data_IF_804513352535
#
_entry.id   IF_804513352535
#
_cell.length_a   1.000
_cell.length_b   1.000
_cell.length_c   1.000
_cell.angle_alpha   90.00
_cell.angle_beta   90.00
_cell.angle_gamma   90.00
#
_symmetry.space_group_name_H-M   'P 1'
#
loop_
_entity.id
_entity.type
_entity.pdbx_description
1 polymer ?
#
# COMPACT_ATOMS: atom_id res chain seq x y z
N UNK A 1 10.93 -45.32 -76.87
CA UNK A 1 10.47 -43.88 -76.53
C UNK A 1 9.82 -44.44 -74.86
N UNK A 2 10.73 -44.74 -73.91
CA UNK A 2 10.69 -44.74 -72.82
C UNK A 2 10.16 -43.30 -71.96
N UNK A 3 9.38 -43.53 -71.45
CA UNK A 3 8.38 -42.14 -70.75
C UNK A 3 8.74 -42.91 -69.50
N UNK A 4 10.19 -42.42 -68.40
CA UNK A 4 9.91 -42.78 -66.74
C UNK A 4 9.29 -41.77 -66.21
N UNK A 5 8.27 -42.58 -65.63
CA UNK A 5 7.18 -41.57 -64.67
C UNK A 5 7.99 -41.61 -62.70
N UNK A 6 8.99 -40.47 -62.85
CA UNK A 6 9.12 -40.44 -61.30
C UNK A 6 8.67 -39.94 -60.27
N UNK A 7 8.12 -40.60 -59.90
CA UNK A 7 7.00 -40.80 -58.42
C UNK A 7 7.85 -39.95 -57.05
N UNK A 8 7.57 -39.14 -57.10
CA UNK A 8 7.67 -38.25 -55.88
C UNK A 8 7.28 -38.73 -54.70
N UNK A 9 7.50 -39.63 -54.01
CA UNK A 9 6.82 -39.82 -52.95
C UNK A 9 7.38 -38.98 -51.40
N UNK A 10 6.49 -37.94 -51.18
CA UNK A 10 6.04 -37.23 -50.19
C UNK A 10 6.09 -37.90 -48.79
N UNK A 11 7.16 -38.08 -48.01
CA UNK A 11 6.99 -38.28 -46.83
C UNK A 11 6.42 -37.44 -46.07
N UNK A 12 4.73 -37.23 -45.92
CA UNK A 12 4.53 -36.90 -44.93
C UNK A 12 4.83 -37.10 -43.55
N UNK A 13 5.69 -36.49 -43.10
CA UNK A 13 6.13 -37.24 -41.29
C UNK A 13 4.80 -35.83 -40.53
N UNK A 14 3.98 -36.62 -40.18
CA UNK A 14 2.74 -36.18 -39.20
C UNK A 14 3.91 -35.81 -37.80
N UNK A 15 4.26 -34.20 -37.28
CA UNK A 15 5.06 -34.23 -36.50
C UNK A 15 3.99 -34.14 -35.55
N UNK A 16 3.93 -35.24 -34.82
CA UNK A 16 2.46 -35.27 -33.82
C UNK A 16 3.26 -34.45 -32.74
N UNK A 17 2.71 -32.95 -31.98
CA UNK A 17 2.84 -32.01 -31.49
C UNK A 17 1.93 -32.69 -30.00
N UNK A 18 2.76 -33.52 -29.45
CA UNK A 18 2.47 -33.90 -28.14
C UNK A 18 2.35 -32.38 -27.28
N UNK A 19 1.46 -31.87 -27.31
CA UNK A 19 0.99 -31.08 -26.69
C UNK A 19 0.93 -31.35 -25.07
N UNK A 20 2.11 -31.23 -24.08
CA UNK A 20 2.06 -31.63 -23.13
C UNK A 20 0.51 -30.94 -22.77
N UNK A 21 -0.66 -31.90 -22.18
CA UNK A 21 -1.46 -30.50 -21.40
C UNK A 21 -0.55 -30.77 -20.08
N UNK A 22 -0.18 -29.35 -19.60
CA UNK A 22 0.26 -28.81 -18.58
C UNK A 22 -1.26 -28.69 -17.76
N UNK A 23 -2.23 -29.69 -17.20
CA UNK A 23 -3.26 -29.19 -16.43
C UNK A 23 -2.57 -29.84 -15.69
N UNK A 24 -1.07 -29.13 -14.33
CA UNK A 24 -1.09 -28.33 -13.48
C UNK A 24 -2.02 -27.52 -12.87
N UNK A 25 -2.95 -27.91 -12.46
CA UNK A 25 -3.96 -26.90 -11.40
C UNK A 25 -3.22 -26.50 -10.19
N UNK A 26 -1.72 -26.61 -10.15
CA UNK A 26 -1.39 -26.03 -9.10
C UNK A 26 -1.12 -24.41 -9.22
N UNK A 27 -1.32 -24.11 -8.17
CA UNK A 27 -1.52 -22.41 -8.23
C UNK A 27 -0.13 -22.39 -7.93
N UNK A 28 0.78 -21.75 -8.90
CA UNK A 28 2.21 -21.22 -8.55
C UNK A 28 2.46 -19.86 -7.61
N UNK A 29 1.19 -19.05 -7.33
CA UNK A 29 1.26 -17.86 -6.72
C UNK A 29 0.89 -17.96 -5.62
N UNK A 30 0.60 -19.36 -5.11
CA UNK A 30 0.73 -19.84 -3.78
C UNK A 30 1.87 -19.91 -2.88
N UNK A 31 2.93 -20.55 -3.87
CA UNK A 31 4.44 -20.30 -3.53
C UNK A 31 4.91 -19.51 -3.29
N UNK A 32 4.59 -18.41 -3.61
CA UNK A 32 5.61 -17.35 -3.93
C UNK A 32 5.47 -16.75 -2.40
N UNK A 33 6.59 -16.40 -1.77
CA UNK A 33 6.90 -15.92 -0.31
C UNK A 33 7.19 -14.86 -0.57
N UNK A 34 6.50 -13.34 -0.33
CA UNK A 34 6.38 -12.10 -0.66
C UNK A 34 7.47 -11.25 0.46
N UNK A 35 7.86 -11.92 1.76
CA UNK A 35 8.26 -11.66 2.39
C UNK A 35 9.75 -11.71 2.04
N UNK A 36 10.37 -12.39 0.85
CA UNK A 36 11.47 -12.47 0.63
C UNK A 36 12.32 -11.06 0.11
N UNK A 37 13.62 -10.70 0.70
CA UNK A 37 14.15 -9.62 0.43
C UNK A 37 13.54 -8.10 1.20
N UNK A 38 12.66 -8.33 1.86
CA UNK A 38 11.96 -7.19 2.83
C UNK A 38 12.86 -6.98 3.75
N UNK A 39 13.38 -7.66 4.57
CA UNK A 39 14.18 -7.68 5.71
C UNK A 39 15.58 -8.14 5.08
N UNK A 40 16.68 -7.60 6.09
CA UNK A 40 18.12 -8.19 5.84
C UNK A 40 18.73 -6.86 6.92
N UNK A 41 20.35 -7.48 6.95
CA UNK A 41 21.93 -6.81 7.83
C UNK A 41 22.25 -6.62 6.50
N UNK A 42 22.96 -5.22 6.11
CA UNK A 42 23.88 -5.24 4.91
C UNK A 42 23.20 -3.90 4.07
N UNK A 43 23.91 -3.39 3.12
CA UNK A 43 24.17 -2.84 1.93
C UNK A 43 23.29 -3.68 0.81
N UNK A 44 22.05 -3.33 0.14
CA UNK A 44 21.13 -4.01 -0.39
C UNK A 44 19.94 -4.63 -0.40
N UNK A 45 20.10 -5.24 0.95
CA UNK A 45 19.24 -5.90 2.03
C UNK A 45 17.77 -5.16 2.39
N UNK A 46 16.56 -5.10 2.25
CA UNK A 46 15.49 -5.01 2.87
C UNK A 46 14.87 -3.65 1.97
N UNK A 47 15.13 -3.95 1.06
CA UNK A 47 14.90 -3.12 -0.70
C UNK A 47 13.62 -2.98 -1.49
N UNK A 48 12.75 -4.15 -0.79
CA UNK A 48 11.58 -5.00 -1.10
C UNK A 48 10.63 -4.41 -0.57
N UNK A 49 9.25 -4.61 -0.85
CA UNK A 49 8.59 -4.18 0.06
C UNK A 49 7.64 -5.78 0.08
N UNK A 50 6.54 -6.24 1.35
CA UNK A 50 5.86 -7.18 1.13
C UNK A 50 4.52 -7.15 1.12
N UNK A 51 3.83 -5.90 0.51
CA UNK A 51 2.57 -5.42 0.62
C UNK A 51 2.00 -6.05 -0.74
N UNK A 52 0.59 -5.52 -0.81
CA UNK A 52 -0.44 -6.12 -1.50
C UNK A 52 0.26 -5.45 -3.45
N UNK A 53 0.17 -6.41 -4.18
CA UNK A 53 0.63 -5.74 -5.53
C UNK A 53 -0.30 -6.30 -6.86
N UNK A 54 -0.62 -5.70 -7.33
CA UNK A 54 -1.46 -6.22 -8.71
C UNK A 54 -0.74 -6.00 -9.43
N UNK A 55 -0.36 -7.16 -10.77
CA UNK A 55 0.62 -6.93 -11.31
C UNK A 55 0.57 -5.60 -12.64
N UNK A 56 1.35 -5.17 -12.67
CA UNK A 56 1.47 -3.77 -13.74
C UNK A 56 0.60 -2.58 -12.89
N UNK A 57 -0.03 -2.89 -11.73
CA UNK A 57 -0.74 -1.75 -11.24
C UNK A 57 -0.05 -0.45 -10.73
N UNK A 58 -0.82 0.60 -10.36
CA UNK A 58 0.16 1.80 -9.93
C UNK A 58 0.15 2.23 -8.56
N UNK A 59 -0.76 0.79 -7.93
CA UNK A 59 -0.46 0.93 -6.31
C UNK A 59 -0.16 -0.38 -5.78
N UNK A 60 0.67 -0.04 -5.00
CA UNK A 60 1.40 -0.98 -3.93
C UNK A 60 1.28 -0.40 -2.33
N UNK A 61 0.11 -1.54 -2.04
CA UNK A 61 -0.35 -1.00 -0.92
C UNK A 61 0.44 -2.10 0.25
N UNK A 62 1.55 -1.46 0.57
CA UNK A 62 2.47 -1.69 1.62
C UNK A 62 3.40 -1.21 2.98
N UNK A 63 3.39 -1.55 4.21
CA UNK A 63 4.00 -0.79 4.46
C UNK A 63 5.09 -0.33 4.38
N UNK A 64 5.64 0.78 5.14
CA UNK A 64 7.21 1.19 4.61
C UNK A 64 8.09 0.86 5.22
N UNK A 65 8.80 0.29 3.99
CA UNK A 65 10.05 -0.75 5.14
C UNK A 65 11.47 0.29 4.93
N UNK A 66 11.89 1.14 3.64
CA UNK A 66 12.79 1.66 3.73
C UNK A 66 13.25 2.82 5.08
N UNK A 67 12.12 3.66 5.35
CA UNK A 67 12.49 4.46 6.52
C UNK A 67 11.73 4.46 7.77
N UNK A 68 11.59 2.26 7.90
CA UNK A 68 11.26 2.17 9.24
C UNK A 68 9.89 2.55 9.68
N UNK A 69 8.65 2.01 9.69
CA UNK A 69 7.66 2.04 9.70
C UNK A 69 6.67 3.47 9.62
N UNK A 70 6.38 4.19 8.86
CA UNK A 70 5.79 5.26 8.46
C UNK A 70 4.44 4.80 8.94
N UNK A 71 3.42 3.90 8.76
CA UNK A 71 2.50 3.37 8.27
C UNK A 71 2.55 2.67 7.03
N UNK A 72 1.06 2.27 6.46
CA UNK A 72 1.19 1.57 5.35
C UNK A 72 1.02 2.58 4.51
N UNK A 73 1.74 2.94 3.16
CA UNK A 73 1.69 3.42 2.00
C UNK A 73 1.03 3.06 0.91
N UNK A 74 0.57 4.01 -0.37
CA UNK A 74 0.33 3.09 -1.55
C UNK A 74 1.37 3.17 -3.07
N UNK A 75 2.27 3.79 -2.90
CA UNK A 75 2.90 3.46 -3.91
C UNK A 75 4.63 3.38 -3.30
N UNK A 76 5.39 2.90 -3.88
CA UNK A 76 6.33 2.55 -3.34
C UNK A 76 7.42 1.95 -4.53
N UNK A 77 8.46 2.59 -4.86
CA UNK A 77 9.31 1.48 -5.83
C UNK A 77 10.42 0.67 -4.87
N UNK A 78 10.46 -0.55 -5.60
CA UNK A 78 10.95 -2.20 -4.94
C UNK A 78 12.20 -2.04 -5.85
N UNK A 79 13.77 -2.15 -4.71
CA UNK A 79 15.29 -2.56 -4.82
C UNK A 79 15.33 -1.48 -5.56
N UNK A 80 15.03 -0.29 -4.64
CA UNK A 80 15.83 1.16 -5.69
C UNK A 80 17.40 1.64 -4.99
N UNK A 81 17.31 1.31 -3.25
CA UNK A 81 18.63 1.26 -3.13
C UNK A 81 18.34 2.81 -2.06
N UNK A 82 17.43 3.73 -2.53
CA UNK A 82 17.77 4.68 -1.73
C UNK A 82 16.07 5.37 -1.26
N UNK A 83 15.90 6.18 -0.33
CA UNK A 83 14.80 6.60 0.09
C UNK A 83 13.49 7.15 -1.72
N UNK A 84 12.36 6.53 -1.16
CA UNK A 84 11.56 6.35 -2.51
C UNK A 84 9.93 5.80 -2.26
N UNK A 85 9.15 7.28 -2.97
CA UNK A 85 7.92 7.09 -2.51
C UNK A 85 7.84 7.06 -1.07
N UNK A 86 6.37 6.75 -1.17
CA UNK A 86 5.49 6.07 0.13
C UNK A 86 4.53 7.52 0.72
N UNK A 87 3.74 8.21 -0.03
CA UNK A 87 2.83 8.74 0.12
C UNK A 87 1.67 8.43 0.66
N UNK A 88 0.95 9.11 0.99
CA UNK A 88 -0.36 8.80 1.84
C UNK A 88 -0.12 7.77 2.58
N UNK A 89 0.79 7.98 4.01
CA UNK A 89 0.82 7.12 4.71
C UNK A 89 -0.40 6.97 5.87
N UNK A 90 -0.65 5.56 5.78
CA UNK A 90 -2.19 5.16 6.54
C UNK A 90 -1.56 4.56 8.04
N UNK A 91 -2.34 5.01 9.14
CA UNK A 91 -2.30 4.33 10.24
C UNK A 91 -2.83 4.41 11.49
N UNK A 92 -3.50 2.84 11.78
CA UNK A 92 -4.62 2.82 12.76
C UNK A 92 -3.86 2.90 14.42
N UNK A 93 -4.69 4.01 14.99
CA UNK A 93 -4.52 4.36 16.22
C UNK A 93 -5.41 3.43 17.11
N UNK A 94 -5.43 3.04 18.50
CA UNK A 94 -6.15 2.76 19.43
C UNK A 94 -6.76 4.01 19.92
N UNK A 95 -8.32 4.49 20.60
CA UNK A 95 -9.23 5.16 20.76
C UNK A 95 -9.04 6.60 19.79
N UNK A 96 -9.18 7.90 20.70
CA UNK A 96 -8.97 9.16 19.82
C UNK A 96 -7.68 9.58 19.44
N UNK A 97 -7.31 10.23 18.63
CA UNK A 97 -5.79 11.42 19.02
C UNK A 97 -6.04 12.25 19.48
N UNK A 98 -4.99 12.23 20.36
CA UNK A 98 -4.96 13.20 21.86
C UNK A 98 -3.79 14.06 21.58
N UNK A 99 -3.02 13.88 20.47
CA UNK A 99 -1.54 15.15 19.89
C UNK A 99 -1.78 14.56 19.08
N UNK A 100 -0.99 16.16 18.05
CA UNK A 100 -0.36 15.72 16.61
C UNK A 100 0.00 14.33 16.33
N UNK A 101 0.24 13.65 15.49
CA UNK A 101 1.18 12.59 15.00
C UNK A 101 2.39 13.08 14.60
N UNK A 102 2.67 14.81 14.67
CA UNK A 102 3.91 15.55 14.06
C UNK A 102 4.80 15.14 12.81
N UNK A 103 5.01 14.09 13.04
CA UNK A 103 5.74 12.92 11.56
C UNK A 103 4.94 11.58 11.78
N UNK A 104 4.34 10.99 10.50
CA UNK A 104 3.31 10.27 10.73
C UNK A 104 4.94 8.86 10.66
N UNK A 105 6.09 8.87 10.28
CA UNK A 105 7.02 8.64 10.03
C UNK A 105 7.75 8.26 11.36
N UNK A 106 7.19 8.63 12.46
CA UNK A 106 7.65 9.00 14.11
C UNK A 106 7.22 7.64 14.24
N UNK A 107 5.52 7.22 14.11
CA UNK A 107 5.16 6.17 14.45
C UNK A 107 5.34 4.96 13.93
N UNK A 108 6.33 4.37 14.82
CA UNK A 108 6.96 2.89 14.72
C UNK A 108 5.47 2.23 14.44
N UNK A 109 5.30 1.62 13.38
CA UNK A 109 4.34 0.36 13.61
C UNK A 109 5.31 -0.98 13.97
N UNK A 110 5.42 -1.01 14.99
CA UNK A 110 5.52 -2.29 15.81
C UNK A 110 4.77 -3.70 14.93
N UNK A 111 5.21 -4.30 13.87
CA UNK A 111 5.01 -5.53 12.69
C UNK A 111 4.78 -6.54 13.15
N UNK A 112 4.51 -7.64 13.89
CA UNK A 112 4.23 -9.27 14.11
C UNK A 112 3.61 -9.55 12.90
N UNK A 113 3.41 -11.06 13.26
CA UNK A 113 2.45 -12.00 12.47
C UNK A 113 2.36 -11.69 11.11
N UNK A 114 3.47 -11.06 10.05
CA UNK A 114 3.16 -10.49 9.06
C UNK A 114 3.50 -11.76 8.05
N UNK A 115 2.31 -11.67 7.41
CA UNK A 115 2.06 -13.16 6.00
C UNK A 115 1.38 -11.91 4.92
N UNK A 116 2.01 -12.93 3.47
CA UNK A 116 1.62 -12.42 2.67
C UNK A 116 1.27 -13.12 1.11
N UNK A 117 0.62 -13.05 0.01
CA UNK A 117 0.74 -14.04 -0.54
C UNK A 117 0.26 -12.25 -2.21
N UNK A 118 -0.07 -12.73 -3.57
CA UNK A 118 0.41 -12.42 -4.36
C UNK A 118 -1.15 -11.29 -4.68
N UNK A 119 -0.86 -10.18 -4.39
CA UNK A 119 -1.97 -9.23 -3.89
C UNK A 119 -2.72 -9.20 -3.10
N UNK A 120 -2.01 -9.84 -1.79
CA UNK A 120 -2.81 -9.59 -0.50
C UNK A 120 -1.83 -9.62 0.91
N UNK A 121 -2.12 -8.72 1.71
CA UNK A 121 -0.58 -8.66 2.77
C UNK A 121 -1.66 -8.26 3.98
N UNK A 122 -1.03 -8.92 5.15
CA UNK A 122 -1.60 -9.03 6.61
C UNK A 122 -0.84 -9.00 7.63
N UNK A 123 -0.94 -8.20 8.53
CA UNK A 123 0.31 -8.27 9.73
C UNK A 123 -0.81 -7.65 11.04
N UNK A 124 0.23 -7.83 12.17
CA UNK A 124 -0.30 -7.53 13.54
C UNK A 124 0.67 -6.06 13.56
N UNK A 125 -0.21 -4.83 13.73
CA UNK A 125 0.27 -3.80 14.62
C UNK A 125 -0.06 -2.80 15.95
N UNK A 126 0.80 -2.81 16.59
CA UNK A 126 0.50 -2.20 17.57
C UNK A 126 -0.05 -3.04 18.55
N UNK A 127 0.70 -3.91 18.42
CA UNK A 127 0.93 -5.49 19.62
C UNK A 127 -0.78 -6.33 19.19
N UNK A 128 -1.70 -5.57 19.00
CA UNK A 128 -3.23 -6.24 18.29
C UNK A 128 -4.11 -6.05 17.53
N UNK A 129 -3.62 -4.99 16.75
CA UNK A 129 -4.42 -4.22 15.69
C UNK A 129 -4.26 -4.94 13.99
N UNK A 130 -5.30 -5.87 13.56
CA UNK A 130 -4.72 -6.31 12.54
C UNK A 130 -5.05 -5.67 11.27
N UNK A 131 -4.22 -5.46 10.58
CA UNK A 131 -4.45 -4.93 9.36
C UNK A 131 -4.13 -6.00 8.23
N UNK A 132 -4.87 -5.55 6.90
CA UNK A 132 -5.20 -6.17 6.18
C UNK A 132 -5.47 -5.50 5.11
N UNK A 133 -4.25 -5.91 3.89
CA UNK A 133 -4.29 -4.69 2.44
C UNK A 133 -4.43 -5.44 1.44
N UNK A 134 -4.97 -4.93 0.44
CA UNK A 134 -5.41 -5.91 -1.06
C UNK A 134 -5.71 -4.57 -2.08
N UNK A 135 -5.44 -5.01 -3.10
CA UNK A 135 -5.21 -4.11 -4.46
C UNK A 135 -6.01 -4.33 -5.50
N UNK A 136 -6.19 -3.81 -6.63
CA UNK A 136 -7.08 -3.73 -7.80
C UNK A 136 -5.47 -2.62 -8.73
N UNK A 137 -5.68 -2.74 -9.85
CA UNK A 137 -4.81 -2.08 -10.76
C UNK A 137 -4.52 -0.19 -10.30
N UNK A 138 -5.40 0.54 -9.49
CA UNK A 138 -5.65 1.71 -9.42
C UNK A 138 -5.99 2.31 -7.93
N UNK A 139 -6.60 1.30 -7.33
CA UNK A 139 -7.17 1.02 -5.42
C UNK A 139 -6.27 0.35 -4.45
N UNK A 140 -5.83 0.97 -3.63
CA UNK A 140 -5.40 0.06 -2.25
C UNK A 140 -6.85 0.10 -1.61
N UNK A 141 -6.90 -0.85 -0.43
CA UNK A 141 -8.06 -1.75 0.10
C UNK A 141 -7.44 -2.04 1.89
N UNK A 142 -8.05 -1.18 2.91
CA UNK A 142 -7.26 -1.88 3.83
C UNK A 142 -8.41 -1.88 4.71
N UNK A 143 -8.32 -2.84 5.96
CA UNK A 143 -9.34 -3.13 6.91
C UNK A 143 -8.64 -3.30 8.24
N UNK A 144 -8.67 -2.33 8.82
CA UNK A 144 -8.25 -2.32 10.06
C UNK A 144 -9.35 -3.14 11.25
N UNK A 145 -9.04 -4.14 11.50
CA UNK A 145 -9.45 -5.00 13.14
C UNK A 145 -9.04 -4.52 14.09
N UNK A 146 -9.42 -4.00 15.19
CA UNK A 146 -9.36 -3.46 16.70
C UNK A 146 -9.99 -4.88 17.61
N UNK A 147 -9.34 -4.43 18.58
CA UNK A 147 -9.29 -5.86 19.89
C UNK A 147 -10.44 -5.29 20.04
N UNK A 148 -11.25 -6.65 21.00
CA UNK A 148 -13.18 -6.06 21.49
C UNK A 148 -13.34 -5.19 22.40
N UNK A 149 -12.05 -5.08 23.18
CA UNK A 149 -11.83 -3.70 24.22
C UNK A 149 -11.89 -2.61 23.85
N UNK A 150 -11.85 -2.26 22.68
CA UNK A 150 -11.78 -0.90 22.16
C UNK A 150 -13.35 -0.02 21.88
N UNK A 151 -13.24 1.12 21.55
CA UNK A 151 -14.88 1.75 21.79
C UNK A 151 -14.60 2.61 20.43
N UNK A 152 -13.65 3.02 20.55
CA UNK A 152 -12.95 3.88 19.53
C UNK A 152 -11.38 3.68 18.68
N UNK A 153 -11.59 4.14 17.45
CA UNK A 153 -10.28 4.12 16.71
C UNK A 153 -10.33 4.95 15.64
N UNK A 154 -8.92 5.05 15.71
CA UNK A 154 -8.81 6.37 14.88
C UNK A 154 -7.82 6.22 13.19
N UNK A 155 -8.17 6.33 12.37
CA UNK A 155 -7.24 6.28 11.27
C UNK A 155 -6.70 7.43 10.84
N UNK A 156 -5.54 7.59 10.78
CA UNK A 156 -4.37 8.89 10.22
C UNK A 156 -4.08 8.93 8.96
N UNK A 157 -4.13 9.49 8.09
CA UNK A 157 -3.71 9.81 6.43
C UNK A 157 -2.90 11.24 6.25
N UNK A 158 -1.39 11.03 6.44
CA UNK A 158 -0.25 11.60 5.95
C UNK A 158 -0.95 12.62 4.27
N UNK A 159 -1.53 13.94 4.52
CA UNK A 159 -1.04 14.53 2.88
C UNK A 159 0.06 14.70 2.56
N UNK A 160 1.06 15.17 3.31
CA UNK A 160 2.44 16.12 3.41
C UNK A 160 3.33 15.08 3.78
N UNK A 161 3.52 14.01 3.82
CA UNK A 161 4.54 13.06 4.11
C UNK A 161 4.69 12.03 2.98
N UNK A 162 5.80 11.51 2.45
CA UNK A 162 6.71 10.75 2.38
C UNK A 162 8.05 10.24 2.03
N UNK A 163 8.44 9.54 1.98
CA UNK A 163 10.09 8.87 2.16
C UNK A 163 10.96 9.84 1.38
N UNK A 164 10.28 10.57 -0.05
CA UNK A 164 10.90 11.28 -0.54
C UNK A 164 10.84 12.88 -0.40
N UNK A 165 11.33 13.97 -0.30
CA UNK A 165 11.02 15.26 -0.37
C UNK A 165 9.58 15.81 -0.40
N UNK A 166 9.15 16.43 0.05
CA UNK A 166 7.54 16.95 -0.18
C UNK A 166 7.93 18.33 -0.68
N UNK A 167 7.28 18.32 -1.82
CA UNK A 167 7.85 20.25 -2.25
C UNK A 167 5.87 20.94 -1.99
N UNK A 168 5.19 20.13 -2.50
CA UNK A 168 3.61 20.93 -2.08
C UNK A 168 2.64 19.32 -1.79
N UNK A 169 2.08 19.78 -0.84
CA UNK A 169 0.61 18.66 -0.82
C UNK A 169 -0.70 19.64 -0.35
N UNK A 170 -1.69 19.25 -0.55
CA UNK A 170 -3.19 19.83 0.07
C UNK A 170 -4.08 18.25 0.05
N UNK A 171 -4.80 18.48 1.44
CA UNK A 171 -5.57 17.45 1.68
C UNK A 171 -6.98 17.88 2.48
N UNK A 172 -7.65 17.33 1.74
CA UNK A 172 -9.50 18.23 2.23
C UNK A 172 -10.24 17.08 2.55
N UNK A 173 -10.93 17.05 3.59
CA UNK A 173 -12.20 16.17 4.22
C UNK A 173 -13.17 16.81 3.49
N UNK A 174 -13.86 15.91 2.61
CA UNK A 174 -15.11 16.60 1.77
C UNK A 174 -16.14 15.60 1.89
N UNK A 175 -16.55 14.73 3.16
CA UNK A 175 -17.45 14.33 4.04
C UNK A 175 -16.81 13.72 5.25
N UNK A 176 -17.65 13.17 5.96
CA UNK A 176 -17.49 12.24 7.41
C UNK A 176 -16.36 11.16 6.96
N UNK A 177 -16.50 10.29 5.63
CA UNK A 177 -15.87 9.29 5.51
C UNK A 177 -15.29 9.09 4.72
N UNK A 178 -14.65 10.27 4.04
CA UNK A 178 -13.98 10.72 2.63
C UNK A 178 -13.11 12.04 3.06
N UNK A 179 -11.94 11.76 2.11
CA UNK A 179 -11.25 13.12 1.73
C UNK A 179 -10.16 12.99 0.40
N UNK A 180 -9.66 13.62 0.17
CA UNK A 180 -8.92 13.69 -1.06
C UNK A 180 -7.67 14.92 -0.77
N UNK A 181 -6.60 14.69 -2.03
CA UNK A 181 -5.85 15.48 -1.93
C UNK A 181 -4.47 14.96 -2.93
N UNK A 182 -3.11 15.73 -3.01
CA UNK A 182 -2.61 15.48 -4.06
C UNK A 182 -1.34 15.77 -3.31
N UNK A 183 -0.33 15.26 -3.36
CA UNK A 183 1.28 15.32 -3.11
C UNK A 183 2.28 16.11 -4.17
N UNK A 184 3.13 16.92 -4.30
CA UNK A 184 4.13 17.03 -5.08
C UNK A 184 5.45 16.68 -4.68
N UNK A 185 6.11 15.43 -5.22
CA UNK A 185 7.38 14.82 -4.39
C UNK A 185 8.45 15.01 -5.56
N UNK A 186 9.85 15.09 -5.14
CA UNK A 186 11.00 14.61 -5.91
C UNK A 186 12.03 14.63 -5.42
N UNK A 187 13.25 14.43 -6.02
CA UNK A 187 14.81 14.49 -5.58
C UNK A 187 14.89 12.77 -5.55
N UNK A 188 14.37 12.06 -6.37
CA UNK A 188 14.25 10.50 -6.02
C UNK A 188 16.03 10.17 -6.58
N UNK A 189 16.58 9.39 -5.73
CA UNK A 189 17.75 8.94 -5.54
C UNK A 189 18.92 10.34 -5.72
N UNK A 190 18.57 11.81 -6.06
CA UNK A 190 19.10 12.79 -5.83
C UNK A 190 18.39 13.73 -7.39
N UNK A 191 17.82 13.08 -7.92
CA UNK A 191 17.35 13.25 -9.08
C UNK A 191 16.08 14.46 -8.79
N UNK A 192 16.27 15.33 -9.65
CA UNK A 192 15.30 16.86 -9.11
C UNK A 192 14.42 16.68 -9.84
N UNK A 193 13.63 15.25 -10.36
CA UNK A 193 12.31 15.08 -11.12
C UNK A 193 11.30 15.34 -10.33
N UNK A 194 10.30 16.13 -10.81
CA UNK A 194 9.39 16.44 -9.54
C UNK A 194 8.17 15.30 -10.32
N UNK A 195 7.37 14.49 -9.45
CA UNK A 195 5.90 14.01 -9.59
C UNK A 195 5.14 14.34 -8.75
N UNK A 196 3.41 14.42 -9.49
CA UNK A 196 2.42 14.79 -8.92
C UNK A 196 1.29 13.59 -8.57
N UNK A 197 0.87 13.14 -7.54
CA UNK A 197 0.35 12.26 -7.24
C UNK A 197 -1.22 12.50 -6.97
N UNK A 198 -2.30 12.16 -7.24
CA UNK A 198 -3.77 12.69 -6.61
C UNK A 198 -4.16 11.51 -5.74
N UNK A 199 -5.18 11.34 -4.57
CA UNK A 199 -5.51 10.47 -3.75
C UNK A 199 -7.02 10.94 -3.54
N UNK A 200 -7.19 9.60 -3.55
CA UNK A 200 -9.03 9.59 -2.62
C UNK A 200 -8.93 8.87 -2.21
N UNK A 201 -9.54 8.72 -0.63
CA UNK A 201 -10.13 8.17 0.61
C UNK A 201 -11.44 8.00 0.50
N UNK A 202 -12.02 6.45 1.08
CA UNK A 202 -13.32 6.50 1.17
C UNK A 202 -13.83 5.34 2.25
N UNK A 203 -14.10 5.40 3.42
CA UNK A 203 -14.52 4.75 4.23
C UNK A 203 -16.13 4.21 4.36
N UNK A 204 -16.05 2.84 4.95
CA UNK A 204 -17.30 2.42 4.18
C UNK A 204 -18.20 2.86 5.75
N UNK A 205 -17.65 3.47 6.89
CA UNK A 205 -19.01 4.83 7.59
C UNK A 205 -18.49 6.22 8.21
N UNK A 206 -19.31 6.65 8.34
CA UNK A 206 -19.15 8.16 9.01
C UNK A 206 -17.94 7.98 10.05
N UNK A 207 -17.15 8.93 10.08
CA UNK A 207 -16.25 9.26 11.51
C UNK A 207 -17.68 10.05 12.20
N UNK A 208 -17.20 9.90 13.84
CA UNK A 208 -17.94 10.27 14.40
C UNK A 208 -16.58 11.56 15.19
N UNK A 209 -15.80 11.83 14.41
CA UNK A 209 -14.64 13.03 14.93
C UNK A 209 -14.01 13.06 13.82
N UNK A 210 -13.53 13.72 13.18
CA UNK A 210 -11.87 14.15 12.27
C UNK A 210 -11.49 15.42 12.75
N UNK A 211 -10.88 15.62 11.83
CA UNK A 211 -9.48 17.07 11.69
C UNK A 211 -8.36 16.58 11.26
N UNK A 212 -8.06 17.75 11.28
CA UNK A 212 -6.60 17.81 10.42
C UNK A 212 -5.41 18.19 11.36
N UNK A 213 -3.97 18.43 10.77
CA UNK A 213 -2.71 18.22 11.52
C UNK A 213 -1.98 18.86 10.61
N UNK A 214 -0.95 19.64 11.51
CA UNK A 214 0.60 20.41 10.77
C UNK A 214 1.49 20.35 11.70
N UNK A 215 2.69 19.78 11.67
CA UNK A 215 3.54 19.82 12.63
C UNK A 215 3.10 19.61 13.54
N UNK A 216 3.35 19.75 14.67
CA UNK A 216 2.96 20.28 16.18
C UNK A 216 1.47 20.34 16.66
N UNK A 217 1.09 20.30 15.55
CA UNK A 217 -0.48 21.16 16.27
C UNK A 217 -1.77 19.92 15.50
N UNK A 218 -2.51 19.98 16.16
CA UNK A 218 -3.85 19.17 15.91
C UNK A 218 -4.97 19.65 15.88
N UNK A 219 -5.26 20.00 15.15
CA UNK A 219 -6.72 20.93 14.73
C UNK A 219 -7.98 20.06 14.14
N UNK A 220 -8.70 19.71 15.91
CA UNK A 220 -10.01 19.11 15.46
C UNK A 220 -11.14 19.84 14.64
N UNK A 221 -12.00 19.13 13.84
CA UNK A 221 -13.40 19.63 13.42
C UNK A 221 -12.54 20.92 12.04
N UNK A 222 -11.92 20.53 11.81
CA UNK A 222 -11.20 21.30 10.24
C UNK A 222 -11.07 20.49 9.24
N UNK A 223 -11.22 20.73 8.29
CA UNK A 223 -11.27 20.36 6.86
C UNK A 223 -10.24 20.09 5.40
N UNK A 224 -9.28 21.24 6.51
CA UNK A 224 -7.87 21.27 4.93
C UNK A 224 -6.78 21.20 5.82
N UNK A 225 -5.82 20.70 5.40
CA UNK A 225 -4.41 20.67 5.98
C UNK A 225 -3.68 20.78 4.25
N UNK A 226 -2.52 21.49 4.45
CA UNK A 226 -1.58 21.62 3.24
C UNK A 226 -0.07 21.73 3.51
N UNK A 227 0.87 21.35 2.81
CA UNK A 227 2.53 21.66 3.24
C UNK A 227 3.03 20.89 3.25
N UNK A 228 4.38 20.18 4.21
CA UNK A 228 4.78 19.50 4.56
C UNK A 228 4.61 18.84 6.06
N UNK A 229 4.60 17.85 6.59
CA UNK A 229 4.24 17.13 7.78
C UNK A 229 2.94 17.66 8.14
N UNK A 230 1.49 17.60 7.41
CA UNK A 230 0.39 17.60 7.31
C UNK A 230 -0.49 16.42 7.17
N UNK A 231 -1.52 16.72 7.28
CA UNK A 231 -2.24 15.19 6.85
C UNK A 231 -3.64 15.33 7.53
N UNK A 232 -5.08 14.06 7.74
CA UNK A 232 -6.07 14.12 8.27
C UNK A 232 -6.16 12.98 9.36
N UNK A 233 -7.21 12.71 10.32
CA UNK A 233 -7.62 12.17 10.79
C UNK A 233 -9.11 11.57 10.93
N UNK A 234 -9.47 10.56 11.18
CA UNK A 234 -11.24 10.28 11.58
C UNK A 234 -10.79 9.16 12.56
N UNK A 235 -11.97 9.58 13.12
CA UNK A 235 -12.27 8.85 14.79
C UNK A 235 -13.34 7.92 14.67
N UNK A 236 -13.55 6.99 14.68
CA UNK A 236 -14.96 6.18 14.47
C UNK A 236 -15.40 5.12 16.00
N UNK A 237 -16.76 4.81 15.93
CA UNK A 237 -17.44 4.37 16.88
C UNK A 237 -17.09 3.06 16.50
N UNK A 238 -16.63 1.88 17.29
CA UNK A 238 -16.21 0.67 17.64
C UNK A 238 -16.82 -0.45 17.69
N UNK A 239 -18.42 0.33 18.78
CA UNK A 239 -19.31 -0.43 19.40
C UNK A 239 -19.65 -1.40 18.82
N UNK A 240 -20.51 -1.38 17.25
CA UNK A 240 -21.16 -2.21 16.80
C UNK A 240 -19.96 -3.27 16.05
N UNK A 241 -18.94 -2.35 15.21
CA UNK A 241 -18.49 -3.34 14.22
C UNK A 241 -16.84 -2.81 14.56
N UNK A 242 -16.27 -4.09 15.10
CA UNK A 242 -14.78 -3.69 16.11
C UNK A 242 -13.90 -3.33 14.64
N UNK A 243 -13.69 -3.01 13.10
CA UNK A 243 -13.20 -3.08 12.02
C UNK A 243 -13.71 -1.61 11.31
N UNK A 244 -12.49 -1.17 10.45
CA UNK A 244 -12.34 0.21 9.77
C UNK A 244 -11.66 -0.55 8.75
N UNK A 245 -12.94 -0.05 7.67
CA UNK A 245 -12.39 -0.31 5.98
C UNK A 245 -12.51 0.84 4.92
N UNK A 246 -11.34 0.86 4.27
CA UNK A 246 -11.56 1.78 3.29
C UNK A 246 -10.47 1.72 2.29
N UNK A 247 -10.99 2.75 1.14
CA UNK A 247 -9.92 2.24 -0.55
C UNK A 247 -9.44 3.20 -0.79
#
# INVERSE_FOLDING_TARGET
KNKILLSLFLLLNPFFILGNNWTDDKNYAEEVNTLIGTKGLGLASGYLYPGATYPFGMVQFTPSYFSKSAGFVINQLSGAGCDHMGNFPTFPVKGKLQASPENILNYRINISKEQGHAGYYEATVQEDIRAHLTVTERTGMAKYEFPANQTMGTVIIGGGISATPINQAAIVITAPNRCEGYAVGGNFCGLPTPYKVYFVAEFDKGAVEFGTWKQKELKPNTTFAEGECSGVYFTFDLDKKKDIQYK
#
